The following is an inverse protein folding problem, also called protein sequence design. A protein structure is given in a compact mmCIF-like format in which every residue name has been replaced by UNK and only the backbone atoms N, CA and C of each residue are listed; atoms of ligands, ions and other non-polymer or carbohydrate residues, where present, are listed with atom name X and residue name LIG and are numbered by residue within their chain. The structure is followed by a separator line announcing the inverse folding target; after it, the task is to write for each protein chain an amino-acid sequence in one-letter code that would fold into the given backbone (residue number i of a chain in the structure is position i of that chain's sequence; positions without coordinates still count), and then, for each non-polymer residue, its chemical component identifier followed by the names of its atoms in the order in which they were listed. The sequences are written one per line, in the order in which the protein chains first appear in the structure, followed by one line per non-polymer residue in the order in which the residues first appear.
data_IF_011881782212
#
_entry.id   IF_011881782212
#
_cell.length_a   1.000
_cell.length_b   1.000
_cell.length_c   1.000
_cell.angle_alpha   90.00
_cell.angle_beta   90.00
_cell.angle_gamma   90.00
#
_symmetry.space_group_name_H-M   'P 1'
#
loop_
_entity.id
_entity.type
_entity.pdbx_description
1 polymer ?
#
# COMPACT_ATOMS: atom_id res chain seq x y z
N UNK A 1 -54.38 10.18 -46.41
CA UNK A 1 -53.19 9.03 -46.42
C UNK A 1 -52.83 8.95 -44.70
N UNK A 2 -52.84 7.65 -44.33
CA UNK A 2 -52.78 7.75 -42.70
C UNK A 2 -51.18 7.09 -42.67
N UNK A 3 -51.25 7.42 -41.57
CA UNK A 3 -49.43 7.23 -40.82
C UNK A 3 -49.37 5.72 -40.28
N UNK A 4 -47.95 5.45 -40.55
CA UNK A 4 -47.99 3.97 -40.53
C UNK A 4 -47.42 3.60 -38.78
N UNK A 5 -48.20 2.59 -38.30
CA UNK A 5 -47.84 2.36 -36.84
C UNK A 5 -46.00 2.35 -36.67
N UNK A 6 -45.68 3.11 -35.72
CA UNK A 6 -44.60 2.67 -34.78
C UNK A 6 -44.98 1.59 -33.92
N UNK A 7 -44.45 0.79 -34.13
CA UNK A 7 -44.60 -0.85 -32.99
C UNK A 7 -43.46 -0.61 -32.66
N UNK A 8 -42.91 -0.89 -31.67
CA UNK A 8 -41.89 -1.13 -30.44
C UNK A 8 -40.91 -2.34 -30.64
N UNK A 9 -39.53 -2.59 -31.28
CA UNK A 9 -38.49 -3.38 -31.28
C UNK A 9 -38.67 -4.21 -30.34
N UNK A 10 -38.84 -5.43 -30.33
CA UNK A 10 -38.61 -6.36 -28.92
C UNK A 10 -37.19 -7.27 -29.28
N UNK A 11 -36.36 -7.10 -28.39
CA UNK A 11 -35.09 -7.93 -28.67
C UNK A 11 -35.04 -9.49 -28.03
N UNK A 12 -35.40 -10.35 -29.30
CA UNK A 12 -35.46 -11.66 -28.93
C UNK A 12 -34.10 -12.58 -28.37
N UNK A 13 -33.05 -11.74 -28.25
CA UNK A 13 -32.19 -12.87 -27.25
C UNK A 13 -32.17 -12.70 -26.03
N UNK A 14 -32.98 -12.00 -25.53
CA UNK A 14 -33.28 -11.89 -23.90
C UNK A 14 -34.05 -12.93 -23.22
N UNK A 15 -35.36 -13.67 -24.22
CA UNK A 15 -36.13 -14.95 -23.72
C UNK A 15 -35.27 -15.95 -23.49
N UNK A 16 -34.11 -16.22 -24.93
CA UNK A 16 -33.43 -17.48 -24.66
C UNK A 16 -32.65 -17.82 -23.94
N UNK A 17 -31.85 -16.72 -23.56
CA UNK A 17 -30.65 -16.49 -21.84
C UNK A 17 -31.62 -16.56 -20.80
N UNK A 18 -32.96 -16.15 -20.56
CA UNK A 18 -34.00 -16.43 -19.25
C UNK A 18 -34.17 -18.24 -18.89
N UNK A 19 -34.82 -18.00 -20.51
CA UNK A 19 -35.14 -20.18 -20.42
C UNK A 19 -33.77 -21.25 -20.23
N UNK A 20 -32.46 -20.36 -20.54
CA UNK A 20 -31.65 -21.58 -20.24
C UNK A 20 -30.98 -21.09 -18.94
N UNK A 21 -31.16 -20.15 -17.85
CA UNK A 21 -31.12 -19.83 -16.78
C UNK A 21 -31.85 -20.87 -15.92
N UNK A 22 -33.28 -20.58 -15.85
CA UNK A 22 -34.38 -21.38 -15.61
C UNK A 22 -33.96 -23.19 -15.91
N UNK A 23 -33.77 -23.50 -16.72
CA UNK A 23 -33.09 -24.96 -17.04
C UNK A 23 -32.00 -25.26 -16.39
N UNK A 24 -30.67 -24.74 -16.46
CA UNK A 24 -30.25 -24.79 -15.29
C UNK A 24 -30.47 -24.88 -14.10
N UNK A 25 -30.65 -24.04 -13.27
CA UNK A 25 -30.97 -24.50 -12.11
C UNK A 25 -32.37 -25.24 -11.79
N UNK A 26 -33.00 -25.88 -12.62
CA UNK A 26 -34.35 -26.86 -12.53
C UNK A 26 -33.15 -28.36 -12.77
N UNK A 27 -32.06 -28.26 -13.58
CA UNK A 27 -31.26 -29.65 -13.62
C UNK A 27 -30.21 -29.59 -12.91
N UNK A 28 -29.55 -28.68 -12.23
CA UNK A 28 -28.58 -28.61 -11.32
C UNK A 28 -28.87 -28.40 -10.04
N UNK A 29 -29.96 -28.16 -9.54
CA UNK A 29 -30.52 -27.89 -8.35
C UNK A 29 -30.85 -29.48 -7.62
N UNK A 30 -31.38 -30.64 -8.42
CA UNK A 30 -31.49 -31.74 -7.64
C UNK A 30 -30.13 -32.54 -7.72
N UNK A 31 -29.04 -32.66 -8.41
CA UNK A 31 -27.75 -32.59 -8.34
C UNK A 31 -26.90 -32.28 -7.14
N UNK A 32 -27.41 -30.70 -7.01
CA UNK A 32 -27.01 -30.26 -5.89
C UNK A 32 -26.81 -31.08 -4.55
N UNK A 33 -28.50 -31.34 -4.52
CA UNK A 33 -28.78 -32.10 -3.23
C UNK A 33 -28.61 -33.35 -3.12
N UNK A 34 -28.07 -34.07 -3.89
CA UNK A 34 -27.64 -35.60 -4.50
C UNK A 34 -26.14 -35.84 -3.49
N UNK A 35 -25.42 -34.68 -3.75
CA UNK A 35 -23.68 -34.58 -3.22
C UNK A 35 -23.61 -34.25 -1.97
N UNK A 36 -24.54 -33.71 -1.08
CA UNK A 36 -24.90 -32.78 -0.22
C UNK A 36 -25.39 -34.14 1.59
N UNK A 37 -26.00 -35.34 0.65
CA UNK A 37 -26.67 -36.49 1.54
C UNK A 37 -24.68 -37.61 2.06
N UNK A 38 -23.72 -37.42 1.45
CA UNK A 38 -22.56 -37.99 1.67
C UNK A 38 -21.14 -37.20 2.03
N UNK A 39 -21.94 -36.18 2.97
CA UNK A 39 -20.29 -34.95 3.37
C UNK A 39 -20.28 -35.39 5.22
N UNK A 40 -21.06 -35.71 5.58
CA UNK A 40 -20.82 -35.94 6.86
C UNK A 40 -19.89 -37.16 7.76
N UNK A 41 -18.72 -36.99 8.54
CA UNK A 41 -18.32 -36.53 8.99
C UNK A 41 -17.17 -35.19 7.94
N UNK A 42 -17.30 -35.44 6.47
CA UNK A 42 -15.93 -34.93 6.08
C UNK A 42 -16.12 -33.30 5.42
N UNK A 43 -17.37 -33.37 5.54
CA UNK A 43 -18.64 -31.48 5.33
C UNK A 43 -18.86 -30.88 6.73
N UNK A 44 -18.67 -29.57 6.38
CA UNK A 44 -19.46 -28.96 7.69
C UNK A 44 -21.53 -29.41 7.63
N UNK A 45 -22.07 -29.20 8.60
CA UNK A 45 -23.49 -29.84 8.69
C UNK A 45 -23.85 -28.36 7.77
N UNK A 46 -25.52 -28.87 6.83
CA UNK A 46 -25.92 -28.11 6.29
C UNK A 46 -26.84 -26.89 7.18
N UNK A 47 -26.68 -26.20 6.89
CA UNK A 47 -27.89 -25.00 7.37
C UNK A 47 -29.11 -25.27 7.30
N UNK A 48 -30.63 -25.35 8.30
CA UNK A 48 -31.76 -25.43 8.12
C UNK A 48 -32.47 -23.92 6.84
N UNK A 49 -33.13 -24.52 6.29
CA UNK A 49 -33.59 -23.47 5.35
C UNK A 49 -34.70 -22.69 6.18
N UNK A 50 -33.78 -21.23 6.40
CA UNK A 50 -34.97 -20.02 7.08
C UNK A 50 -33.82 -19.45 8.27
N UNK A 51 -32.42 -20.35 8.60
CA UNK A 51 -31.54 -19.78 9.23
C UNK A 51 -30.69 -18.57 8.68
N UNK A 52 -30.92 -17.41 9.06
CA UNK A 52 -29.70 -16.56 8.43
C UNK A 52 -28.48 -16.94 8.99
N UNK A 53 -27.47 -18.09 8.61
CA UNK A 53 -26.35 -17.81 9.00
C UNK A 53 -25.24 -16.57 8.84
N UNK A 54 -24.55 -15.76 9.87
CA UNK A 54 -24.06 -14.77 10.02
C UNK A 54 -22.73 -15.14 8.85
N UNK A 55 -23.03 -14.34 8.05
CA UNK A 55 -22.01 -14.38 6.93
C UNK A 55 -20.64 -14.96 7.76
N UNK A 56 -19.60 -15.77 7.68
CA UNK A 56 -18.22 -15.81 8.56
C UNK A 56 -17.61 -14.89 7.95
N UNK A 57 -17.54 -13.66 9.02
CA UNK A 57 -16.38 -12.48 8.80
C UNK A 57 -15.48 -13.14 8.00
N UNK A 58 -14.71 -12.52 6.62
CA UNK A 58 -13.47 -12.97 6.46
C UNK A 58 -12.81 -13.01 7.10
N UNK A 59 -12.17 -13.33 7.52
CA UNK A 59 -10.66 -13.09 8.07
C UNK A 59 -9.37 -12.80 7.60
N UNK A 60 -9.75 -12.22 6.45
CA UNK A 60 -8.97 -11.48 5.27
C UNK A 60 -9.36 -10.28 5.13
N UNK A 61 -8.88 -9.57 3.96
CA UNK A 61 -8.59 -7.86 4.24
C UNK A 61 -8.33 -7.13 5.16
N UNK A 62 -8.83 -6.17 5.51
CA UNK A 62 -8.57 -5.31 6.85
C UNK A 62 -8.84 -6.28 7.94
N UNK A 63 -8.96 -7.51 8.32
CA UNK A 63 -9.17 -8.02 9.71
C UNK A 63 -8.03 -8.84 9.86
N UNK A 64 -6.90 -8.61 8.58
CA UNK A 64 -6.31 -10.20 8.47
C UNK A 64 -5.42 -10.07 10.02
N UNK A 65 -4.89 -10.45 10.66
CA UNK A 65 -4.06 -10.85 12.01
C UNK A 65 -2.50 -10.87 11.18
N UNK A 66 -1.97 -9.52 11.17
CA UNK A 66 -0.23 -9.96 11.16
C UNK A 66 -0.01 -10.00 12.54
N UNK A 67 -0.10 -9.54 13.47
CA UNK A 67 0.71 -9.89 14.74
C UNK A 67 1.49 -10.66 15.26
N UNK A 68 1.23 -12.38 14.34
CA UNK A 68 2.55 -13.24 14.10
C UNK A 68 3.92 -12.81 13.40
N UNK A 69 3.53 -12.15 12.77
CA UNK A 69 4.57 -11.70 11.97
C UNK A 69 5.91 -10.62 12.71
N UNK A 70 5.43 -10.05 13.41
CA UNK A 70 6.08 -9.37 14.59
C UNK A 70 6.85 -10.14 15.80
N UNK A 71 6.50 -11.35 15.80
CA UNK A 71 7.42 -12.28 16.89
C UNK A 71 8.58 -12.77 16.62
N UNK A 72 9.58 -13.21 17.61
CA UNK A 72 11.19 -13.07 17.18
C UNK A 72 11.21 -14.08 16.12
N UNK A 73 10.68 -15.76 16.01
CA UNK A 73 11.16 -16.20 14.69
C UNK A 73 10.42 -15.52 13.61
N UNK A 74 9.68 -14.51 13.14
CA UNK A 74 9.13 -14.22 11.79
C UNK A 74 9.87 -13.00 11.91
N UNK A 75 10.18 -12.74 12.80
CA UNK A 75 11.75 -11.52 12.70
C UNK A 75 12.48 -11.74 12.29
N UNK A 76 13.11 -12.69 12.93
CA UNK A 76 14.40 -13.30 12.28
C UNK A 76 14.37 -14.26 11.19
N UNK A 77 13.41 -14.26 10.96
CA UNK A 77 13.49 -15.26 8.86
C UNK A 77 13.12 -13.85 8.11
N UNK A 78 12.31 -13.11 8.36
CA UNK A 78 12.14 -11.61 7.91
C UNK A 78 13.68 -11.34 7.57
N UNK A 79 14.50 -11.40 8.62
CA UNK A 79 15.99 -10.42 8.16
C UNK A 79 16.73 -11.26 7.55
N UNK A 80 16.42 -12.26 7.47
CA UNK A 80 17.39 -13.25 6.38
C UNK A 80 16.69 -12.97 5.12
N UNK A 81 15.43 -12.69 5.19
CA UNK A 81 14.60 -13.43 3.42
C UNK A 81 15.29 -11.53 2.84
N UNK A 82 15.05 -10.26 3.76
CA UNK A 82 15.03 -9.11 3.54
C UNK A 82 16.61 -8.73 3.06
N UNK A 83 17.37 -9.42 3.86
CA UNK A 83 18.73 -9.21 3.72
C UNK A 83 19.47 -10.57 2.59
N UNK A 84 19.07 -11.15 2.50
CA UNK A 84 19.53 -11.99 1.40
C UNK A 84 18.83 -11.96 -0.13
N UNK A 85 17.75 -12.58 -0.63
CA UNK A 85 16.97 -12.69 -1.52
C UNK A 85 16.25 -11.60 -2.19
N UNK A 86 15.57 -10.77 -1.27
CA UNK A 86 15.10 -9.50 -1.55
C UNK A 86 15.99 -8.07 -2.11
N UNK A 87 17.18 -8.58 -1.26
CA UNK A 87 18.50 -7.35 -1.66
C UNK A 87 19.31 -7.53 -2.39
N UNK A 88 19.52 -9.27 -3.11
CA UNK A 88 20.04 -9.54 -4.23
C UNK A 88 19.04 -9.29 -5.30
N UNK A 89 17.41 -9.69 -5.20
CA UNK A 89 16.67 -9.04 -6.59
C UNK A 89 16.45 -7.97 -6.67
N UNK A 90 16.37 -7.20 -5.68
CA UNK A 90 16.11 -5.39 -5.46
C UNK A 90 17.76 -5.03 -6.27
N UNK A 91 19.07 -5.38 -6.08
CA UNK A 91 19.93 -5.18 -6.55
C UNK A 91 20.17 -5.48 -8.04
N UNK A 92 20.35 -6.62 -8.10
CA UNK A 92 19.73 -7.06 -9.40
C UNK A 92 18.70 -6.40 -10.62
N UNK A 93 17.70 -5.82 -10.11
CA UNK A 93 16.75 -5.29 -10.82
C UNK A 93 16.46 -4.07 -11.03
N UNK A 94 16.55 -3.05 -9.79
CA UNK A 94 16.51 -1.49 -9.39
C UNK A 94 17.94 -0.96 -8.99
N UNK A 95 18.85 -1.40 -8.83
CA UNK A 95 20.53 -1.24 -8.99
C UNK A 95 20.24 0.23 -7.77
N UNK A 96 19.18 0.19 -6.36
CA UNK A 96 19.01 1.66 -5.85
C UNK A 96 20.90 2.30 -5.36
N UNK A 97 20.91 3.88 -5.63
CA UNK A 97 21.46 4.41 -5.49
C UNK A 97 20.82 5.55 -4.28
N UNK A 98 21.13 5.26 -3.33
CA UNK A 98 20.68 5.88 -1.69
C UNK A 98 21.28 7.17 -1.62
N UNK A 99 20.77 8.37 -1.05
CA UNK A 99 20.88 9.59 -0.92
C UNK A 99 20.39 10.03 0.24
N UNK A 100 21.15 11.03 1.15
CA UNK A 100 20.25 11.88 2.40
C UNK A 100 20.31 10.98 3.31
N UNK A 101 20.84 9.70 3.69
CA UNK A 101 20.68 9.26 4.47
C UNK A 101 21.23 9.47 6.43
N UNK A 102 22.57 10.57 5.72
CA UNK A 102 22.91 11.34 7.19
C UNK A 102 22.30 12.42 7.85
N UNK A 103 20.96 12.95 6.90
CA UNK A 103 19.85 13.36 7.56
C UNK A 103 19.12 13.10 8.79
N UNK A 104 19.39 11.57 8.61
CA UNK A 104 18.46 10.77 9.87
C UNK A 104 19.81 10.75 11.05
N UNK A 105 21.19 11.02 10.77
CA UNK A 105 22.45 10.61 11.77
C UNK A 105 21.90 11.22 12.75
N UNK A 106 21.63 12.14 13.15
CA UNK A 106 21.40 12.57 14.72
C UNK A 106 20.06 11.85 15.36
N UNK A 107 19.27 11.48 15.10
CA UNK A 107 17.86 10.72 15.12
C UNK A 107 18.65 9.31 15.59
N UNK A 108 19.69 8.32 15.11
CA UNK A 108 20.42 7.25 14.65
C UNK A 108 21.15 7.25 15.71
N UNK A 109 21.82 8.22 16.02
CA UNK A 109 22.66 8.09 17.52
C UNK A 109 21.91 8.30 18.81
N UNK A 110 21.02 8.52 19.03
CA UNK A 110 20.48 8.22 20.47
C UNK A 110 20.09 6.59 20.86
N UNK A 111 20.11 6.52 22.06
CA UNK A 111 20.22 5.22 22.43
C UNK A 111 19.39 4.23 22.46
N UNK A 112 17.83 5.27 22.18
CA UNK A 112 16.64 4.64 21.93
C UNK A 112 16.03 5.70 20.34
N UNK A 113 16.04 5.18 19.78
CA UNK A 113 16.01 6.01 18.43
C UNK A 113 14.31 5.88 18.09
N UNK A 114 13.77 7.06 18.25
CA UNK A 114 12.36 7.31 18.30
C UNK A 114 11.80 6.35 16.37
N UNK A 115 10.74 6.33 16.56
CA UNK A 115 10.13 5.58 15.51
C UNK A 115 10.40 6.78 14.13
N UNK A 116 9.83 6.38 13.20
CA UNK A 116 9.72 7.12 11.98
C UNK A 116 8.68 6.47 11.14
N UNK A 117 7.68 7.85 10.62
CA UNK A 117 7.09 7.39 9.66
C UNK A 117 8.08 7.83 8.05
N UNK A 118 7.62 6.85 7.09
CA UNK A 118 8.66 7.17 5.74
C UNK A 118 7.25 7.34 4.94
N UNK A 119 7.42 8.66 4.04
CA UNK A 119 6.62 8.71 3.11
C UNK A 119 7.28 8.82 1.73
N UNK A 120 7.31 7.69 1.09
CA UNK A 120 7.82 7.90 -0.10
C UNK A 120 6.65 8.15 -1.02
N UNK A 121 6.77 8.62 -2.80
CA UNK A 121 6.05 8.75 -3.50
C UNK A 121 5.86 7.44 -4.24
N UNK A 122 4.55 7.12 -5.14
CA UNK A 122 4.47 5.60 -5.22
C UNK A 122 4.11 5.04 -6.82
N UNK A 123 5.13 4.94 -8.14
CA UNK A 123 5.05 4.40 -8.93
C UNK A 123 5.01 3.14 -9.63
N UNK A 124 5.35 2.35 -8.51
CA UNK A 124 5.69 1.04 -8.83
C UNK A 124 5.49 -0.09 -7.42
N UNK A 125 5.19 -0.98 -7.68
CA UNK A 125 5.24 -2.06 -6.77
C UNK A 125 6.77 -2.62 -5.79
N UNK A 126 7.83 -1.98 -7.13
CA UNK A 126 9.24 -2.17 -6.51
C UNK A 126 9.35 -1.26 -5.68
N UNK A 127 8.77 -0.14 -5.44
CA UNK A 127 9.01 0.83 -4.19
C UNK A 127 9.25 0.23 -2.69
N UNK A 128 7.80 -0.40 -2.29
CA UNK A 128 8.06 -1.12 -1.21
C UNK A 128 9.05 -2.28 -1.04
N UNK A 129 9.81 -2.90 -1.91
CA UNK A 129 11.15 -4.31 -1.90
C UNK A 129 12.06 -2.83 -1.78
N UNK A 130 12.30 -1.85 -2.43
CA UNK A 130 13.51 -0.26 -2.67
C UNK A 130 13.19 -0.31 -0.87
N UNK A 131 12.39 0.50 -0.57
CA UNK A 131 12.15 0.77 0.76
C UNK A 131 12.90 -0.31 2.02
N UNK A 132 12.28 -1.59 1.87
CA UNK A 132 12.70 -2.58 2.78
C UNK A 132 14.31 -2.95 2.68
N UNK A 133 14.72 -2.56 1.69
CA UNK A 133 16.40 -2.84 1.62
C UNK A 133 17.28 -1.19 2.22
N UNK A 134 16.57 -0.34 1.66
CA UNK A 134 17.28 0.96 1.70
C UNK A 134 16.92 1.91 2.68
N UNK A 135 15.86 1.29 3.66
CA UNK A 135 15.77 2.42 4.85
C UNK A 135 16.88 1.86 5.88
N UNK A 136 17.67 2.59 6.46
CA UNK A 136 18.96 2.59 7.61
C UNK A 136 18.77 2.19 8.52
N UNK A 137 19.25 1.18 9.22
CA UNK A 137 19.13 0.72 10.48
C UNK A 137 19.30 2.16 11.08
N UNK A 138 18.32 1.99 12.63
CA UNK A 138 17.85 1.04 13.13
C UNK A 138 16.61 0.76 13.07
N UNK A 139 16.13 1.63 11.94
CA UNK A 139 14.53 1.44 11.93
C UNK A 139 13.77 0.24 10.51
N UNK A 140 15.03 0.15 9.92
CA UNK A 140 14.75 -1.39 9.44
C UNK A 140 14.14 -2.25 9.76
N UNK A 141 14.99 -2.29 11.04
CA UNK A 141 14.99 -3.85 11.83
C UNK A 141 13.56 -3.76 12.50
N UNK A 142 12.59 -2.57 12.94
CA UNK A 142 11.38 -2.73 13.30
C UNK A 142 10.83 -1.61 12.29
N UNK A 143 10.79 -2.05 11.10
CA UNK A 143 9.96 -1.98 9.80
C UNK A 143 8.42 -2.03 9.71
N UNK A 144 7.71 -1.70 9.46
CA UNK A 144 6.26 -1.73 9.42
C UNK A 144 5.60 -1.46 7.85
N UNK A 145 5.35 -2.07 6.71
CA UNK A 145 4.63 -1.25 5.50
C UNK A 145 3.24 -1.45 5.87
N UNK A 146 2.26 -0.41 5.31
CA UNK A 146 0.95 0.20 5.37
C UNK A 146 0.88 -0.22 3.62
N UNK A 147 -0.17 -1.26 3.63
CA UNK A 147 -0.25 -1.79 2.23
C UNK A 147 -2.13 -2.28 2.36
N UNK A 148 -2.25 -2.10 0.95
CA UNK A 148 -3.81 -1.75 0.61
C UNK A 148 -4.89 -3.51 0.72
N UNK A 149 -5.39 -3.52 2.27
CA UNK A 149 -5.82 -4.79 2.13
C UNK A 149 -7.19 -5.80 1.32
N UNK A 150 -7.19 -4.64 0.28
CA UNK A 150 -7.88 -5.14 -0.97
C UNK A 150 -6.83 -6.04 -2.07
N UNK A 151 -6.39 -5.87 -2.11
CA UNK A 151 -5.03 -6.29 -2.93
C UNK A 151 -3.86 -7.20 -2.36
N UNK A 152 -3.50 -7.11 -1.41
CA UNK A 152 -2.40 -7.54 -0.75
C UNK A 152 -3.07 -8.92 0.32
N UNK A 153 -4.17 -9.05 0.60
CA UNK A 153 -5.09 -9.73 1.84
C UNK A 153 -6.40 -9.76 1.38
N UNK A 154 -6.38 -10.18 -0.26
CA UNK A 154 -7.76 -11.21 -0.35
C UNK A 154 -7.26 -12.23 -0.81
N UNK A 155 -6.19 -13.09 -0.55
CA UNK A 155 -5.93 -14.35 -0.17
C UNK A 155 -4.91 -14.51 1.08
N UNK A 156 -4.97 -15.94 1.54
CA UNK A 156 -4.28 -16.18 2.77
C UNK A 156 -2.71 -16.05 2.13
N UNK A 157 -2.78 -16.62 1.44
CA UNK A 157 -0.89 -16.90 0.92
C UNK A 157 -0.53 -15.11 0.39
N UNK A 158 -1.03 -14.54 -0.08
CA UNK A 158 -0.43 -13.55 -0.63
C UNK A 158 -0.59 -12.29 1.02
N UNK A 159 -1.54 -12.60 1.51
CA UNK A 159 -1.60 -12.03 3.52
C UNK A 159 -0.15 -12.96 3.93
N UNK A 160 -0.41 -14.07 3.68
CA UNK A 160 0.77 -14.61 5.24
C UNK A 160 2.63 -13.71 4.16
N UNK A 161 2.27 -14.23 2.77
CA UNK A 161 3.81 -13.66 2.32
C UNK A 161 3.87 -12.15 2.43
N UNK A 162 3.46 -11.37 2.16
CA UNK A 162 3.27 -10.15 2.43
C UNK A 162 3.81 -9.74 3.82
N UNK A 163 3.11 -9.92 4.86
CA UNK A 163 3.47 -9.98 6.10
C UNK A 163 4.70 -10.51 6.44
N UNK A 164 4.65 -11.93 6.07
CA UNK A 164 6.52 -12.11 6.45
C UNK A 164 7.55 -11.81 6.11
N UNK A 165 7.03 -10.82 4.64
CA UNK A 165 8.70 -10.81 3.84
C UNK A 165 8.74 -9.08 4.15
N UNK A 166 7.47 -8.27 4.28
CA UNK A 166 7.27 -6.70 4.46
C UNK A 166 7.05 -6.51 5.47
N UNK A 167 6.51 -7.03 6.65
CA UNK A 167 6.15 -7.29 7.76
C UNK A 167 4.80 -6.00 7.59
N UNK A 168 4.24 -6.25 6.06
CA UNK A 168 2.63 -5.44 5.86
C UNK A 168 2.17 -5.60 6.59
N UNK A 169 0.92 -4.50 6.79
CA UNK A 169 -0.50 -4.80 7.58
C UNK A 169 -1.30 -3.91 7.09
N UNK A 170 -2.75 -4.68 6.91
CA UNK A 170 -3.80 -4.33 6.19
C UNK A 170 -4.28 -3.07 6.65
N UNK A 171 -4.32 -2.10 5.58
CA UNK A 171 -4.99 -0.44 5.97
C UNK A 171 -6.43 -0.51 4.81
N UNK A 172 -7.14 0.17 5.24
CA UNK A 172 -7.86 0.68 4.14
C UNK A 172 -7.81 1.73 3.70
N UNK A 173 -7.57 1.34 2.24
CA UNK A 173 -7.38 3.29 1.69
C UNK A 173 -7.96 4.62 1.61
N UNK A 174 -9.11 4.20 2.17
CA UNK A 174 -9.86 5.50 2.98
C UNK A 174 -9.11 6.16 4.08
N UNK A 175 -8.33 5.18 5.05
CA UNK A 175 -8.02 5.65 6.28
C UNK A 175 -8.64 6.10 7.50
N UNK A 176 -10.01 5.95 7.02
CA UNK A 176 -11.08 6.42 7.86
C UNK A 176 -11.30 5.39 8.94
N UNK A 177 -10.98 4.12 8.67
CA UNK A 177 -11.09 2.75 9.40
C UNK A 177 -10.60 3.41 10.63
N UNK A 178 -11.13 3.96 11.40
CA UNK A 178 -10.76 4.51 13.25
C UNK A 178 -9.86 2.77 13.86
N UNK A 179 -10.36 1.99 13.48
CA UNK A 179 -9.31 0.88 13.93
C UNK A 179 -7.95 0.26 13.19
N UNK A 180 -8.45 0.48 11.75
CA UNK A 180 -6.57 0.82 10.84
C UNK A 180 -5.47 1.66 11.51
N UNK A 181 -6.14 3.13 12.18
CA UNK A 181 -5.78 4.24 12.39
C UNK A 181 -5.08 3.80 14.08
N UNK A 182 -5.84 3.41 15.16
CA UNK A 182 -5.62 2.96 16.55
C UNK A 182 -4.60 1.78 16.35
N UNK A 183 -4.76 1.23 15.25
CA UNK A 183 -3.63 -0.19 15.41
C UNK A 183 -2.24 0.11 14.98
N UNK A 184 -2.09 1.42 13.71
CA UNK A 184 -1.04 1.82 13.57
C UNK A 184 -0.20 3.08 14.61
N UNK A 185 -1.52 3.52 15.06
CA UNK A 185 -0.43 4.26 16.44
C UNK A 185 -0.22 3.40 17.34
N UNK A 186 -0.69 2.28 17.87
CA UNK A 186 -0.26 1.38 18.87
C UNK A 186 0.89 0.68 18.23
N UNK A 187 1.04 0.81 16.94
CA UNK A 187 3.03 -0.32 16.50
C UNK A 187 3.88 0.97 16.67
N UNK A 188 3.63 2.57 16.07
CA UNK A 188 4.38 3.48 16.37
C UNK A 188 4.56 3.87 17.80
N UNK A 189 3.40 3.78 19.22
CA UNK A 189 3.84 3.60 20.16
C UNK A 189 4.75 2.40 20.52
N UNK A 190 4.90 1.02 20.12
CA UNK A 190 5.52 0.25 20.29
C UNK A 190 6.99 0.05 19.42
N UNK A 191 7.29 1.62 18.84
CA UNK A 191 8.74 1.27 18.55
C UNK A 191 8.96 1.34 16.92
N UNK A 192 7.50 0.82 16.27
CA UNK A 192 7.60 0.28 14.98
C UNK A 192 7.76 1.47 14.11
N UNK A 193 8.65 1.53 13.88
CA UNK A 193 8.46 2.40 12.07
C UNK A 193 7.36 2.55 10.83
N UNK A 194 7.21 3.41 9.73
CA UNK A 194 6.06 3.11 9.26
C UNK A 194 6.39 3.50 8.03
N UNK A 195 6.38 2.83 6.88
CA UNK A 195 6.52 3.16 5.52
C UNK A 195 4.64 3.20 5.21
N UNK A 196 4.29 4.32 4.61
CA UNK A 196 2.74 4.53 4.33
C UNK A 196 3.05 5.55 2.83
N UNK A 197 2.67 4.98 2.10
CA UNK A 197 2.34 5.85 0.88
C UNK A 197 1.18 7.02 0.75
N UNK A 198 1.58 8.20 0.89
CA UNK A 198 0.49 9.16 1.29
C UNK A 198 -0.36 9.25 -0.07
N UNK A 199 -0.09 8.67 -0.90
CA UNK A 199 -0.89 9.42 -2.47
C UNK A 199 -2.03 8.15 -2.35
N UNK A 200 -1.84 6.46 -1.76
CA UNK A 200 -3.11 6.45 -1.38
C UNK A 200 -3.19 4.74 -2.89
N UNK A 201 -1.86 5.20 -3.59
CA UNK A 201 -2.11 4.42 -4.72
C UNK A 201 -0.93 4.69 -5.67
N UNK A 202 -1.00 3.51 -6.45
CA UNK A 202 -0.01 3.73 -7.32
C UNK A 202 -0.42 4.51 -8.49
N UNK A 203 0.78 5.78 -8.90
CA UNK A 203 0.66 6.05 -10.08
C UNK A 203 0.08 5.80 -11.28
N UNK A 204 -1.14 6.38 -11.93
CA UNK A 204 -1.87 5.98 -12.83
C UNK A 204 -0.90 6.01 -14.74
N UNK A 205 -0.16 7.74 -14.28
CA UNK A 205 0.44 8.11 -15.97
C UNK A 205 1.95 7.65 -15.48
N UNK A 206 2.38 7.84 -14.37
CA UNK A 206 4.17 8.13 -14.03
C UNK A 206 4.07 9.47 -13.15
N UNK A 207 3.28 10.10 -12.76
CA UNK A 207 3.09 11.51 -12.48
C UNK A 207 2.79 10.92 -10.90
N UNK A 208 2.99 12.03 -10.03
CA UNK A 208 2.75 11.82 -8.20
C UNK A 208 1.20 12.02 -8.66
N UNK A 209 0.11 11.75 -7.13
CA UNK A 209 -1.11 12.03 -7.13
C UNK A 209 -0.55 13.14 -5.51
N UNK A 210 -1.69 13.60 -5.32
CA UNK A 210 -2.09 14.47 -3.85
C UNK A 210 -1.78 13.65 -2.84
N UNK A 211 -1.43 14.23 -1.74
CA UNK A 211 -1.09 13.49 -0.62
C UNK A 211 -2.38 13.53 0.53
N UNK A 212 -2.49 12.00 0.80
CA UNK A 212 -4.29 12.24 1.85
C UNK A 212 -3.26 12.38 3.23
N UNK A 213 -3.89 13.07 4.08
CA UNK A 213 -3.93 13.46 5.18
C UNK A 213 -3.05 12.43 6.34
N UNK A 214 -3.31 11.13 6.36
CA UNK A 214 -3.17 9.70 7.05
C UNK A 214 -1.52 10.18 7.86
N UNK A 215 -0.74 10.33 6.83
CA UNK A 215 1.13 9.77 7.20
C UNK A 215 0.92 11.48 8.24
N UNK A 216 0.33 12.66 8.13
CA UNK A 216 0.12 13.94 8.71
C UNK A 216 -0.85 13.80 9.97
N UNK A 217 -1.88 12.92 9.74
CA UNK A 217 -2.63 12.41 11.65
C UNK A 217 -2.09 11.64 11.92
N UNK A 218 -1.19 10.47 11.54
CA UNK A 218 -0.46 9.58 12.57
C UNK A 218 1.03 10.49 13.16
N UNK A 219 1.35 11.37 12.67
CA UNK A 219 2.53 11.74 13.33
C UNK A 219 2.00 12.89 14.21
N UNK A 220 0.86 13.86 13.63
CA UNK A 220 0.50 14.12 15.15
C UNK A 220 -0.06 13.58 16.27
N UNK A 221 -0.74 12.47 16.05
CA UNK A 221 -0.94 11.78 17.08
C UNK A 221 -0.19 11.15 17.92
N UNK A 222 1.12 10.54 17.47
CA UNK A 222 2.06 9.84 18.01
C UNK A 222 2.96 10.21 18.24
N UNK A 223 3.39 11.79 17.78
CA UNK A 223 4.52 12.54 18.08
C UNK A 223 5.78 11.89 17.03
N UNK A 224 5.25 11.16 16.68
CA UNK A 224 6.68 10.11 15.60
C UNK A 224 6.87 11.07 14.49
N UNK A 225 8.03 11.67 13.92
CA UNK A 225 8.65 12.02 12.56
C UNK A 225 8.38 11.51 11.44
N UNK A 226 7.99 12.57 10.44
CA UNK A 226 7.56 11.76 9.20
C UNK A 226 8.91 12.15 8.75
N UNK A 227 9.49 11.52 7.84
CA UNK A 227 10.76 11.43 7.10
C UNK A 227 10.46 11.24 5.15
N UNK A 228 10.16 12.40 4.43
CA UNK A 228 9.52 12.44 3.09
C UNK A 228 10.82 11.60 2.37
N UNK A 229 10.34 10.95 1.46
CA UNK A 229 11.28 10.33 0.57
C UNK A 229 11.16 10.44 -0.57
N UNK A 230 11.76 10.38 -1.76
CA UNK A 230 11.43 10.57 -2.91
C UNK A 230 12.30 8.84 -3.68
N UNK A 231 11.61 8.42 -4.56
CA UNK A 231 11.93 7.29 -5.19
C UNK A 231 11.70 7.43 -6.83
N UNK A 232 13.06 7.65 -7.41
CA UNK A 232 12.99 7.70 -8.81
C UNK A 232 13.17 6.68 -9.63
N UNK A 233 12.91 6.08 -10.85
CA UNK A 233 13.29 5.43 -11.79
C UNK A 233 12.22 4.08 -12.08
N UNK A 234 12.09 3.53 -10.47
CA UNK A 234 11.02 2.02 -10.03
C UNK A 234 9.95 2.20 -11.14
N UNK A 235 9.01 3.11 -11.62
CA UNK A 235 7.68 3.37 -12.55
C UNK A 235 8.45 2.90 -13.96
N UNK A 236 9.39 3.55 -14.17
CA UNK A 236 9.94 3.29 -15.63
C UNK A 236 10.43 1.17 -15.81
N UNK A 237 10.70 1.11 -14.67
CA UNK A 237 10.81 -0.15 -14.65
C UNK A 237 9.89 -1.32 -14.09
N UNK A 238 8.67 -1.16 -13.55
CA UNK A 238 8.06 -1.93 -13.27
C UNK A 238 6.44 -1.35 -12.86
N UNK A 239 6.06 -0.37 -13.54
CA UNK A 239 5.21 0.89 -13.20
C UNK A 239 3.98 0.15 -14.10
N UNK A 240 3.21 0.62 -13.14
CA UNK A 240 1.16 0.04 -13.54
C UNK A 240 1.21 -0.75 -15.34
N UNK A 241 0.17 -1.38 -15.23
CA UNK A 241 -0.16 -2.41 -16.40
C UNK A 241 1.86 -2.58 -17.10
N UNK A 242 2.45 -2.64 -16.16
CA UNK A 242 3.69 -4.07 -17.05
C UNK A 242 3.43 -4.99 -16.53
N UNK A 243 3.85 -6.05 -17.33
CA UNK A 243 3.42 -7.63 -17.37
C UNK A 243 4.94 -7.93 -16.74
N UNK A 244 6.11 -7.45 -16.39
CA UNK A 244 7.81 -8.00 -16.98
C UNK A 244 8.50 -6.81 -16.51
N UNK A 245 9.07 -6.77 -15.40
CA UNK A 245 10.18 -5.75 -14.63
C UNK A 245 11.08 -5.63 -15.92
N UNK A 246 11.67 -3.81 -16.13
CA UNK A 246 12.83 -4.31 -16.89
C UNK A 246 13.91 -4.00 -15.83
N UNK A 247 15.22 -3.95 -16.32
CA UNK A 247 16.38 -3.80 -15.26
C UNK A 247 17.02 -2.50 -14.99
N UNK A 248 17.56 -1.74 -14.34
CA UNK A 248 17.81 -0.40 -14.52
C UNK A 248 18.22 0.19 -13.05
N UNK A 249 18.76 1.30 -13.13
CA UNK A 249 18.88 1.79 -11.65
C UNK A 249 17.72 2.86 -11.40
N UNK A 250 17.80 2.69 -10.41
CA UNK A 250 16.96 3.62 -9.51
C UNK A 250 17.61 4.82 -8.44
N UNK A 251 16.62 5.88 -7.58
CA UNK A 251 17.64 6.75 -7.23
C UNK A 251 16.39 6.66 -5.92
N UNK A 252 17.09 6.88 -4.56
CA UNK A 252 16.31 6.63 -3.26
C UNK A 252 16.18 8.16 -2.51
N UNK A 253 16.44 9.05 -2.52
CA UNK A 253 16.26 10.29 -1.84
C UNK A 253 15.54 10.32 -0.54
N UNK A 254 16.04 10.39 0.79
CA UNK A 254 15.79 10.81 2.30
C UNK A 254 15.75 12.09 2.55
N UNK A 255 14.55 12.38 3.13
CA UNK A 255 14.70 14.25 3.16
C UNK A 255 14.88 13.97 4.89
N UNK A 256 15.14 15.42 5.61
CA UNK A 256 14.89 15.61 6.97
C UNK A 256 13.61 15.56 7.39
N UNK A 257 13.63 15.07 9.20
CA UNK A 257 12.46 14.61 9.65
C UNK A 257 11.55 16.39 9.75
N UNK A 258 10.33 15.45 9.51
CA UNK A 258 9.39 16.87 9.66
C UNK A 258 8.79 16.60 10.68
N UNK A 259 8.41 17.54 11.97
CA UNK A 259 7.15 17.30 12.93
C UNK A 259 6.35 18.25 12.86
N UNK A 260 4.69 17.99 13.16
CA UNK A 260 3.99 19.24 13.11
C UNK A 260 4.38 20.41 14.05
N UNK A 261 4.12 21.34 12.93
CA UNK A 261 4.53 22.74 14.02
C UNK A 261 3.10 22.94 15.35
N UNK A 262 3.55 23.75 15.91
CA UNK A 262 2.07 24.34 17.06
C UNK A 262 0.91 24.95 16.49
N UNK A 263 0.14 24.56 16.38
CA UNK A 263 -1.50 25.11 15.77
C UNK A 263 -1.66 24.67 14.49
N UNK A 264 -1.05 23.97 14.24
CA UNK A 264 -0.19 23.46 12.29
C UNK A 264 -1.90 22.16 11.92
N UNK A 265 -2.32 22.12 11.38
CA UNK A 265 -3.23 21.64 10.97
C UNK A 265 -3.14 20.77 9.85
N UNK A 266 -3.76 18.96 10.17
CA UNK A 266 -3.34 18.25 9.23
C UNK A 266 -3.37 18.07 7.61
N UNK A 267 -4.01 19.59 7.44
CA UNK A 267 -4.17 19.44 5.58
C UNK A 267 -2.89 20.24 5.35
N UNK A 268 -2.41 21.16 6.09
CA UNK A 268 -1.09 21.96 5.79
C UNK A 268 0.16 21.17 6.47
N UNK A 269 0.06 20.10 7.09
CA UNK A 269 0.92 19.43 7.31
C UNK A 269 1.27 18.36 6.01
N UNK A 270 0.07 17.44 5.76
CA UNK A 270 0.05 16.91 4.67
C UNK A 270 0.85 17.78 3.36
N UNK A 271 0.28 18.82 3.38
CA UNK A 271 0.90 20.05 2.07
C UNK A 271 2.81 20.08 2.71
N UNK A 272 3.10 20.40 3.50
CA UNK A 272 4.33 20.23 3.83
C UNK A 272 5.55 19.39 3.92
N UNK A 273 4.74 18.02 3.83
CA UNK A 273 5.32 16.51 4.00
C UNK A 273 5.30 16.34 2.15
N UNK A 274 4.30 16.62 1.46
CA UNK A 274 4.02 16.44 -0.20
C UNK A 274 5.17 17.76 -0.43
N UNK A 275 5.39 18.41 -0.29
CA UNK A 275 6.16 19.75 -1.02
C UNK A 275 7.73 19.31 -0.37
N UNK A 276 8.08 18.74 0.37
CA UNK A 276 9.47 18.12 0.90
C UNK A 276 9.63 16.72 -0.11
N UNK A 277 8.71 16.09 -0.47
CA UNK A 277 8.83 15.16 -1.48
C UNK A 277 9.12 15.45 -2.57
N UNK A 278 8.46 16.84 -3.16
CA UNK A 278 8.49 17.21 -4.56
C UNK A 278 10.10 18.26 -4.60
N UNK A 279 10.29 18.34 -3.24
CA UNK A 279 12.05 18.89 -3.38
C UNK A 279 12.84 17.79 -3.49
N UNK A 280 12.52 16.83 -2.78
CA UNK A 280 13.13 15.92 -3.14
C UNK A 280 13.53 14.83 -4.71
N UNK A 281 12.49 15.18 -5.23
CA UNK A 281 12.52 14.88 -6.56
C UNK A 281 13.56 15.84 -7.60
N UNK A 282 13.51 17.09 -7.59
CA UNK A 282 13.83 18.42 -7.81
C UNK A 282 15.56 17.66 -7.32
N UNK A 283 15.67 17.62 -6.07
CA UNK A 283 16.95 17.34 -5.64
C UNK A 283 17.77 16.01 -6.39
N UNK A 284 16.68 15.28 -6.87
CA UNK A 284 16.98 14.08 -7.91
C UNK A 284 17.25 14.37 -9.06
N UNK A 285 17.09 15.10 -9.65
CA UNK A 285 17.17 15.66 -10.76
C UNK A 285 18.14 16.41 -11.13
N UNK A 286 18.63 17.67 -10.42
CA UNK A 286 19.41 18.17 -10.21
C UNK A 286 20.90 18.29 -9.00
N UNK A 287 20.88 18.79 -8.26
CA UNK A 287 21.36 18.58 -6.91
C UNK A 287 20.54 19.51 -5.72
N UNK A 288 21.64 19.17 -4.86
CA UNK A 288 20.63 19.99 -3.70
C UNK A 288 20.45 21.49 -3.57
N UNK A 289 21.65 22.39 -4.01
CA UNK A 289 21.39 23.68 -3.79
C UNK A 289 20.79 23.97 -4.81
N UNK A 290 20.67 23.35 -6.16
CA UNK A 290 19.61 24.17 -7.54
C UNK A 290 18.31 23.82 -7.06
N UNK A 291 18.14 22.71 -6.55
CA UNK A 291 16.25 22.10 -5.98
C UNK A 291 15.91 23.54 -4.93
N UNK A 292 17.07 23.31 -3.71
CA UNK A 292 16.54 24.52 -3.11
C UNK A 292 16.26 26.38 -3.64
N UNK A 293 17.32 26.50 -4.63
CA UNK A 293 17.10 27.73 -4.93
C UNK A 293 16.08 28.25 -6.16
N UNK A 294 15.93 26.86 -6.75
CA UNK A 294 14.22 27.21 -6.90
C UNK A 294 13.33 26.98 -6.40
N UNK A 295 12.88 26.33 -5.20
CA UNK A 295 12.29 26.36 -4.39
C UNK A 295 11.91 27.74 -3.84
N UNK A 296 13.06 27.88 -3.71
CA UNK A 296 12.88 29.53 -2.80
C UNK A 296 12.68 30.68 -3.95
N UNK A 297 12.56 30.49 -5.34
CA UNK A 297 12.15 31.10 -6.37
C UNK A 297 10.99 31.09 -6.78
N UNK A 298 9.91 29.99 -6.18
CA UNK A 298 8.94 29.60 -6.49
C UNK A 298 9.29 28.87 -8.16
N UNK A 299 9.86 28.30 -8.35
CA UNK A 299 10.07 27.39 -9.84
C UNK A 299 10.83 26.00 -9.39
N UNK A 300 9.97 25.62 -8.23
CA UNK A 300 9.66 23.77 -7.88
C UNK A 300 8.83 23.53 -9.43
N UNK A 301 9.49 22.09 -9.90
CA UNK A 301 8.52 21.70 -10.49
C UNK A 301 7.24 20.84 -10.03
N UNK A 302 6.28 20.65 -10.45
CA UNK A 302 5.26 20.20 -9.59
C UNK A 302 5.20 18.47 -9.38
N UNK A 303 5.01 18.10 -8.32
CA UNK A 303 4.71 16.62 -8.57
C UNK A 303 4.08 15.88 -9.30
N UNK A 304 2.80 16.35 -9.30
CA UNK A 304 1.68 15.72 -10.05
C UNK A 304 1.55 15.94 -11.31
N UNK A 305 3.21 16.59 -12.08
CA UNK A 305 2.80 16.70 -13.53
C UNK A 305 2.34 18.35 -13.90
N UNK A 306 2.52 18.83 -15.46
CA UNK A 306 2.13 20.32 -15.52
C UNK A 306 0.31 20.31 -15.41
N UNK A 307 0.07 21.34 -14.85
CA UNK A 307 -1.60 21.78 -14.71
C UNK A 307 -1.75 22.02 -16.24
#
# INVERSE_FOLDING_TARGET
MPRRDDAPWKPSGLARAARLGDLAERVLHPIARRSYRRGFPLLPPTVPLGVDVPEKQSTLGADYDTRWARKAPARALRRGIVNGPVRLMVSAVASPRVHGTDRLSDLSRHDDPPPLIFTPNHHSHLDTAVMAVTVPEPWRSKLVVAAAADYFFDKRWKATLAALSLNAIPIDRELTGRKSSEMIKSLIEDGWSLVIYPEGGRSPDGWGQDFKGGAAYLSSRTGAPVVPVFIDGTGSLFGKGMKRPRIGTTRVVFGHPLSPTPGENTRRYSQRIQDAVTLLGDESLTDYWNARRRAASGNSPSLTGPE
#
